data_IF_494173523941
#
_entry.id   IF_494173523941
#
_cell.length_a   1.000
_cell.length_b   1.000
_cell.length_c   1.000
_cell.angle_alpha   90.00
_cell.angle_beta   90.00
_cell.angle_gamma   90.00
#
_symmetry.space_group_name_H-M   'P 1'
#
loop_
_entity.id
_entity.type
_entity.pdbx_description
1 polymer ?
#
# COMPACT_ATOMS: atom_id res chain seq x y z
N UNK A 1 23.37 -5.23 -2.64
CA UNK A 1 23.39 -3.90 -1.71
C UNK A 1 22.61 -3.18 -1.49
N UNK A 2 21.82 -2.59 0.02
CA UNK A 2 20.41 -1.75 0.11
C UNK A 2 20.93 -0.79 -0.25
N UNK A 3 19.86 -0.24 -1.28
CA UNK A 3 19.77 1.74 -1.64
C UNK A 3 18.55 2.07 -0.75
N UNK A 4 18.36 1.76 0.41
CA UNK A 4 16.96 1.96 0.79
C UNK A 4 17.71 3.15 2.51
N UNK A 5 16.68 4.19 1.85
CA UNK A 5 16.65 5.22 3.11
C UNK A 5 15.96 4.85 4.50
N UNK A 6 16.39 5.24 4.98
CA UNK A 6 15.74 4.60 6.62
C UNK A 6 14.28 5.57 6.61
N UNK A 7 13.27 5.07 6.83
CA UNK A 7 12.14 5.19 7.24
C UNK A 7 11.92 6.53 8.41
N UNK A 8 11.06 7.68 8.23
CA UNK A 8 11.02 8.68 9.15
C UNK A 8 10.24 7.17 10.57
N UNK A 9 9.88 8.32 11.41
CA UNK A 9 9.32 7.74 12.38
C UNK A 9 7.59 7.56 12.43
N UNK A 10 7.20 8.78 11.59
CA UNK A 10 6.05 9.15 10.84
C UNK A 10 5.58 8.31 9.97
N UNK A 11 6.52 7.94 9.21
CA UNK A 11 6.08 6.42 8.28
C UNK A 11 6.32 6.04 8.58
N UNK A 12 7.19 5.13 9.72
CA UNK A 12 7.04 3.73 10.14
C UNK A 12 5.43 3.95 10.62
N UNK A 13 5.30 4.94 11.46
CA UNK A 13 3.59 4.76 12.11
C UNK A 13 2.29 4.71 11.44
N UNK A 14 2.40 5.83 10.19
CA UNK A 14 1.35 5.55 8.87
C UNK A 14 1.73 3.86 8.33
N UNK A 15 2.63 3.32 8.28
CA UNK A 15 3.34 1.85 7.25
C UNK A 15 2.15 0.96 8.40
N UNK A 16 2.62 0.76 9.51
CA UNK A 16 1.97 0.10 10.98
C UNK A 16 0.17 0.38 10.56
N UNK A 17 -0.01 1.51 11.19
CA UNK A 17 -1.71 1.59 10.96
C UNK A 17 -2.21 1.35 10.06
N UNK A 18 -1.52 1.48 8.71
CA UNK A 18 -2.37 0.80 7.59
C UNK A 18 -1.97 -0.89 7.23
N UNK A 19 -1.59 -1.32 7.81
CA UNK A 19 -1.32 -2.68 7.55
C UNK A 19 -2.08 -3.28 9.05
N UNK A 20 -2.35 -2.45 9.92
CA UNK A 20 -3.49 -2.87 11.03
C UNK A 20 -5.27 -3.35 10.94
N UNK A 21 -5.30 -2.68 9.80
CA UNK A 21 -7.08 -3.00 9.40
C UNK A 21 -6.55 -3.89 8.21
N UNK A 22 -7.39 -5.73 8.44
CA UNK A 22 -7.65 -6.45 7.51
C UNK A 22 -7.85 -5.95 6.70
N UNK A 23 -8.94 -5.40 6.06
CA UNK A 23 -9.39 -4.88 4.82
C UNK A 23 -8.22 -4.17 4.33
N UNK A 24 -8.09 -3.51 4.60
CA UNK A 24 -7.03 -3.16 4.11
C UNK A 24 -5.21 -3.83 3.53
N UNK A 25 -5.28 -4.83 4.51
CA UNK A 25 -4.39 -5.81 4.29
C UNK A 25 -4.86 -6.49 2.97
N UNK A 26 -6.29 -6.85 2.72
CA UNK A 26 -6.96 -7.89 1.59
C UNK A 26 -6.43 -7.12 0.60
N UNK A 27 -6.74 -5.57 0.56
CA UNK A 27 -6.82 -5.20 -0.57
C UNK A 27 -5.33 -4.83 -1.17
N UNK A 28 -4.04 -4.75 -0.46
CA UNK A 28 -2.77 -4.91 -0.69
C UNK A 28 -2.36 -5.76 -1.53
N UNK A 29 -3.18 -7.10 -0.87
CA UNK A 29 -2.40 -8.72 -0.88
C UNK A 29 -2.85 -8.73 -3.09
N UNK A 30 -4.12 -7.92 -2.77
CA UNK A 30 -4.84 -7.81 -3.92
C UNK A 30 -3.84 -6.92 -5.10
N UNK A 31 -3.44 -6.34 -4.83
CA UNK A 31 -2.83 -4.98 -5.69
C UNK A 31 -1.18 -6.17 -5.99
N UNK A 32 -0.69 -6.52 -4.93
CA UNK A 32 1.05 -7.16 -4.80
C UNK A 32 0.91 -8.64 -5.64
N UNK A 33 -0.71 -9.10 -5.80
CA UNK A 33 -1.12 -10.35 -6.59
C UNK A 33 -0.60 -9.88 -8.30
N UNK A 34 -0.72 -8.70 -8.39
CA UNK A 34 -0.74 -7.91 -10.14
C UNK A 34 0.62 -7.98 -10.33
N UNK A 35 1.28 -8.38 -11.30
CA UNK A 35 2.41 -7.82 -12.21
C UNK A 35 2.78 -6.49 -12.56
N UNK A 36 1.71 -5.86 -12.98
CA UNK A 36 0.86 -4.69 -13.86
C UNK A 36 0.13 -3.83 -13.10
N UNK A 37 -0.40 -2.52 -12.59
CA UNK A 37 -0.84 -1.99 -12.22
C UNK A 37 -2.58 -2.72 -12.06
N UNK A 38 -3.22 -3.15 -10.86
CA UNK A 38 -4.39 -3.07 -10.76
C UNK A 38 -5.37 -1.66 -10.82
N UNK A 39 -5.98 -2.19 -11.88
CA UNK A 39 -7.21 -1.12 -11.92
C UNK A 39 -7.94 -1.07 -10.69
N UNK A 40 -8.65 0.38 -10.41
CA UNK A 40 -9.67 0.58 -9.36
C UNK A 40 -10.59 -0.16 -9.51
N UNK A 41 -11.36 -0.67 -10.53
CA UNK A 41 -12.75 -1.12 -10.42
C UNK A 41 -12.39 -2.55 -10.77
N UNK A 42 -11.29 -3.27 -10.48
CA UNK A 42 -10.70 -4.48 -10.32
C UNK A 42 -10.98 -5.10 -8.53
N UNK A 43 -10.34 -3.92 -7.87
CA UNK A 43 -9.99 -3.82 -6.64
C UNK A 43 -11.29 -3.77 -5.65
N UNK A 44 -12.24 -3.11 -6.52
CA UNK A 44 -13.69 -2.89 -6.18
C UNK A 44 -14.61 -4.01 -6.14
N UNK A 45 -14.29 -4.62 -7.31
CA UNK A 45 -14.90 -5.86 -7.44
C UNK A 45 -14.69 -6.89 -7.12
N UNK A 46 -13.65 -6.86 -6.50
CA UNK A 46 -13.08 -7.88 -5.29
C UNK A 46 -13.71 -7.91 -3.71
N UNK A 47 -14.13 -6.82 -3.65
CA UNK A 47 -14.76 -6.35 -1.79
C UNK A 47 -15.68 -6.10 -2.22
N UNK A 48 -16.45 -6.41 -0.99
CA UNK A 48 -17.98 -6.22 -0.82
C UNK A 48 -17.80 -4.69 0.02
N UNK A 49 -17.50 -3.73 -0.50
CA UNK A 49 -17.47 -2.72 0.43
C UNK A 49 -17.92 -1.26 -0.43
N UNK A 50 -18.51 -0.18 0.17
CA UNK A 50 -18.71 0.56 -0.80
C UNK A 50 -17.55 1.67 -0.99
N UNK A 51 -17.91 2.51 -1.97
CA UNK A 51 -16.76 3.05 -3.10
C UNK A 51 -15.95 4.16 -2.14
N UNK A 52 -16.77 5.30 -1.05
CA UNK A 52 -16.47 5.60 0.17
C UNK A 52 -15.14 5.51 0.73
N UNK A 53 -15.76 3.95 1.09
CA UNK A 53 -14.76 3.02 2.35
C UNK A 53 -13.70 2.55 1.59
N UNK A 54 -13.82 2.31 0.20
CA UNK A 54 -12.76 1.99 -0.61
C UNK A 54 -11.73 3.08 -0.65
N UNK A 55 -12.48 3.94 -1.44
CA UNK A 55 -11.01 5.26 -1.04
C UNK A 55 -10.48 5.57 0.27
N UNK A 56 -11.19 5.42 1.30
CA UNK A 56 -10.39 5.63 2.58
C UNK A 56 -9.49 4.90 2.81
N UNK A 57 -9.40 3.38 2.69
CA UNK A 57 -8.59 2.89 2.52
C UNK A 57 -7.44 2.49 1.50
N UNK A 58 -7.93 3.16 0.67
CA UNK A 58 -6.53 3.19 -0.76
C UNK A 58 -6.14 4.63 -0.51
N UNK A 59 -6.49 5.49 0.46
CA UNK A 59 -5.94 6.95 0.66
C UNK A 59 -4.68 6.82 2.19
N UNK A 60 -5.23 5.58 2.78
CA UNK A 60 -4.44 4.96 3.96
C UNK A 60 -2.93 4.74 3.45
N UNK A 61 -3.28 3.48 2.37
CA UNK A 61 -2.29 2.86 1.87
C UNK A 61 -1.42 4.21 1.45
N UNK A 62 -2.04 4.99 0.61
CA UNK A 62 -1.03 5.92 -0.10
C UNK A 62 -0.43 6.71 0.64
N UNK A 63 -1.01 7.33 1.53
CA UNK A 63 -0.06 8.08 2.63
C UNK A 63 0.88 7.32 3.21
N UNK A 64 0.93 6.25 3.44
CA UNK A 64 1.69 4.88 4.00
C UNK A 64 2.67 4.83 3.24
N UNK A 65 2.51 5.35 1.78
CA UNK A 65 3.68 5.39 0.97
C UNK A 65 3.78 3.42 0.50
N UNK A 66 3.23 2.92 0.70
CA UNK A 66 2.90 1.37 0.15
C UNK A 66 2.35 1.24 -1.14
N UNK A 67 1.53 2.23 -1.40
CA UNK A 67 1.03 2.11 -2.85
C UNK A 67 1.18 3.48 -3.92
N UNK A 68 1.12 3.77 -5.24
CA UNK A 68 1.24 4.34 -6.03
C UNK A 68 0.71 4.63 -6.82
N UNK A 69 -0.07 5.31 -6.87
CA UNK A 69 -1.65 5.60 -7.92
C UNK A 69 -1.43 6.20 -8.88
N UNK A 70 -1.41 5.48 -10.21
CA UNK A 70 -1.21 5.85 -11.45
C UNK A 70 -2.35 6.76 -12.33
N UNK A 71 -2.53 7.42 -13.34
CA UNK A 71 -4.15 7.95 -13.71
C UNK A 71 -3.37 8.10 -15.09
N UNK A 72 -4.01 7.55 -15.81
CA UNK A 72 -4.53 7.60 -16.82
C UNK A 72 -5.19 8.05 -18.28
N UNK A 73 -5.92 9.35 -18.24
CA UNK A 73 -7.10 10.29 -18.36
C UNK A 73 -8.33 9.57 -17.00
N UNK A 74 -9.19 8.85 -17.56
CA UNK A 74 -9.84 8.95 -16.20
C UNK A 74 -10.37 7.65 -15.65
N UNK A 75 -8.73 6.52 -16.41
CA UNK A 75 -8.61 5.25 -15.28
C UNK A 75 -7.45 5.74 -14.53
N UNK A 76 -8.04 4.85 -13.44
CA UNK A 76 -6.88 5.16 -11.93
C UNK A 76 -6.59 3.41 -12.02
N UNK A 77 -5.80 3.70 -11.83
CA UNK A 77 -4.84 2.02 -11.04
C UNK A 77 -4.03 2.25 -9.80
N UNK A 78 -3.11 1.07 -9.48
CA UNK A 78 -2.55 0.95 -8.18
C UNK A 78 -1.28 0.11 -8.29
N UNK A 79 -0.41 -0.18 -7.65
CA UNK A 79 0.86 -0.30 -7.79
C UNK A 79 1.45 -0.16 -6.62
N UNK A 80 2.09 -1.77 -5.90
CA UNK A 80 3.06 -1.84 -4.98
C UNK A 80 3.50 -1.16 -4.43
N UNK A 81 4.44 -0.31 -3.91
CA UNK A 81 5.38 0.18 -3.66
C UNK A 81 6.44 -0.69 -3.11
N UNK A 82 6.93 -1.52 -3.46
CA UNK A 82 7.74 -2.80 -2.81
C UNK A 82 9.27 -2.67 -2.44
N UNK A 83 9.65 -1.26 -2.82
CA UNK A 83 11.15 -0.61 -1.82
C UNK A 83 10.65 0.01 -0.35
N UNK A 84 8.98 0.74 -0.58
CA UNK A 84 8.86 0.62 0.31
C UNK A 84 8.83 -0.15 1.66
N UNK A 85 8.01 -1.37 1.39
CA UNK A 85 7.69 -2.37 2.16
C UNK A 85 8.96 -2.51 2.19
N UNK A 86 9.92 -3.07 1.47
CA UNK A 86 11.13 -3.63 2.00
C UNK A 86 12.22 -2.95 3.17
N UNK A 87 11.84 -1.52 2.58
CA UNK A 87 12.63 -0.59 4.20
C UNK A 87 12.11 -0.71 4.88
N UNK A 88 10.64 -1.09 5.33
CA UNK A 88 10.27 -1.19 6.26
C UNK A 88 10.51 -2.77 6.90
N UNK A 89 10.40 -3.62 6.07
CA UNK A 89 10.98 -4.99 7.26
C UNK A 89 12.28 -4.97 7.45
N UNK A 90 13.27 -3.83 6.67
CA UNK A 90 14.19 -3.85 6.87
C UNK A 90 14.47 -2.79 8.51
N UNK A 91 13.95 -2.36 8.53
CA UNK A 91 13.64 -1.11 9.70
C UNK A 91 13.95 -1.77 11.04
N UNK A 92 12.39 -3.02 10.59
CA UNK A 92 12.38 -3.20 11.99
C UNK A 92 13.35 -4.39 12.53
N UNK A 93 13.78 -5.13 11.71
CA UNK A 93 14.74 -6.12 11.86
C UNK A 93 15.82 -5.00 12.53
N UNK A 94 16.15 -3.86 12.11
CA UNK A 94 17.57 -3.61 12.78
C UNK A 94 16.84 -3.15 14.49
N UNK A 95 15.40 -2.50 14.15
CA UNK A 95 14.91 -2.18 15.48
C UNK A 95 14.67 -3.39 16.88
N UNK A 96 14.23 -3.99 16.27
CA UNK A 96 13.77 -5.22 17.32
C UNK A 96 15.10 -6.55 17.42
N UNK A 97 15.72 -6.32 16.08
CA UNK A 97 17.01 -7.93 16.43
C UNK A 97 17.96 -7.66 17.86
#
# INVERSE_FOLDING_TARGET
MSRLKPLSEQQLHLIAKALADPRRYKILKRIAGCEDALACGSVRGCMEISAPTLSHHMRELELAGLIETRRDGKFVSYVLRRDILEAYFGQLRRDLN
#
